data_IF_542711353191
#
_entry.id   IF_542711353191
#
_cell.length_a   1.000
_cell.length_b   1.000
_cell.length_c   1.000
_cell.angle_alpha   90.00
_cell.angle_beta   90.00
_cell.angle_gamma   90.00
#
_symmetry.space_group_name_H-M   'P 1'
#
loop_
_entity.id
_entity.type
_entity.pdbx_description
1 polymer ?
#
# COMPACT_ATOMS: atom_id res chain seq x y z
N UNK A 1 0.22 -0.38 63.36
CA UNK A 1 0.20 0.39 61.50
C UNK A 1 0.81 -1.15 60.94
N UNK A 2 0.10 -1.46 59.99
CA UNK A 2 0.48 -3.23 59.38
C UNK A 2 1.59 -2.85 58.53
N UNK A 3 2.72 -2.57 58.62
CA UNK A 3 3.54 -2.24 58.09
C UNK A 3 3.67 -3.51 56.47
N UNK A 4 3.96 -4.97 56.73
CA UNK A 4 3.65 -5.74 56.27
C UNK A 4 2.80 -5.20 54.63
N UNK A 5 1.87 -5.13 55.14
CA UNK A 5 0.56 -4.85 54.09
C UNK A 5 1.21 -3.20 53.10
N UNK A 6 1.53 -2.58 53.92
CA UNK A 6 1.83 -1.47 53.04
C UNK A 6 2.87 -1.97 52.10
N UNK A 7 3.82 -2.48 52.62
CA UNK A 7 5.23 -2.45 51.40
C UNK A 7 5.10 -3.84 50.78
N UNK A 8 3.73 -4.90 51.14
CA UNK A 8 3.15 -6.08 49.79
C UNK A 8 2.44 -4.82 48.65
N UNK A 9 1.65 -4.09 49.25
CA UNK A 9 0.42 -3.29 48.35
C UNK A 9 1.51 -2.26 47.66
N UNK A 10 3.02 -1.40 48.08
CA UNK A 10 4.25 -0.81 47.77
C UNK A 10 4.47 -1.75 46.47
N UNK A 11 4.82 -2.72 46.32
CA UNK A 11 5.70 -4.06 45.69
C UNK A 11 4.24 -4.50 44.41
N UNK A 12 3.35 -5.05 45.19
CA UNK A 12 2.40 -4.62 43.62
C UNK A 12 1.96 -3.77 42.40
N UNK A 13 2.10 -2.33 43.15
CA UNK A 13 1.77 -1.34 42.62
C UNK A 13 3.14 -1.32 42.04
N UNK A 14 4.30 -1.26 42.23
CA UNK A 14 5.62 -1.25 41.33
C UNK A 14 5.53 -2.27 40.44
N UNK A 15 5.12 -3.39 40.83
CA UNK A 15 5.16 -5.00 39.76
C UNK A 15 4.02 -4.40 38.73
N UNK A 16 3.35 -3.59 39.12
CA UNK A 16 2.20 -3.15 37.58
C UNK A 16 2.67 -2.46 37.15
N UNK A 17 3.25 -1.33 37.66
CA UNK A 17 4.05 0.12 37.46
C UNK A 17 4.88 -1.19 36.33
N UNK A 18 6.01 -1.10 36.86
CA UNK A 18 7.02 -1.91 35.71
C UNK A 18 6.24 -2.69 34.26
N UNK A 19 5.20 -3.70 34.77
CA UNK A 19 4.59 -4.34 33.83
C UNK A 19 4.17 -3.41 32.81
N UNK A 20 3.48 -2.88 33.43
CA UNK A 20 3.34 -1.52 32.45
C UNK A 20 3.84 -0.80 30.95
N UNK A 21 4.94 -0.35 31.91
CA UNK A 21 5.83 -0.12 30.66
C UNK A 21 6.84 -0.87 30.24
N UNK A 22 6.89 -1.96 30.66
CA UNK A 22 7.31 -2.88 29.87
C UNK A 22 6.50 -3.11 28.70
N UNK A 23 5.47 -3.42 28.92
CA UNK A 23 5.20 -3.53 27.83
C UNK A 23 4.52 -2.32 26.80
N UNK A 24 3.84 -0.83 27.11
CA UNK A 24 4.35 0.54 26.02
C UNK A 24 5.73 0.27 25.76
N UNK A 25 6.62 -0.05 25.99
CA UNK A 25 8.26 -0.07 25.52
C UNK A 25 8.39 -1.04 24.50
N UNK A 26 7.42 -2.42 24.53
CA UNK A 26 7.76 -3.63 23.65
C UNK A 26 7.27 -2.84 21.91
N UNK A 27 5.34 -2.46 22.50
CA UNK A 27 4.49 -2.21 21.37
C UNK A 27 5.39 -0.78 20.45
N UNK A 28 5.77 0.32 21.59
CA UNK A 28 6.78 1.09 20.69
C UNK A 28 7.63 0.75 19.63
N UNK A 29 8.68 -0.34 20.62
CA UNK A 29 10.11 -0.84 19.97
C UNK A 29 9.05 -1.46 18.79
N UNK A 30 7.98 -2.60 18.79
CA UNK A 30 7.54 -3.13 17.61
C UNK A 30 7.21 -2.10 16.32
N UNK A 31 6.44 -1.41 16.87
CA UNK A 31 6.19 -0.20 15.79
C UNK A 31 7.49 0.45 15.03
N UNK A 32 8.52 1.35 15.95
CA UNK A 32 9.72 1.85 15.32
C UNK A 32 10.55 0.64 14.26
N UNK A 33 10.84 -0.68 14.88
CA UNK A 33 11.18 -1.84 14.18
C UNK A 33 10.22 -1.61 12.44
N UNK A 34 9.24 -1.74 12.56
CA UNK A 34 8.11 -2.50 11.41
C UNK A 34 8.33 -1.33 10.91
N UNK A 35 8.07 0.16 11.24
CA UNK A 35 8.31 1.92 10.44
C UNK A 35 9.42 1.89 9.49
N UNK A 36 10.77 1.56 10.02
CA UNK A 36 11.95 1.37 9.79
C UNK A 36 12.28 0.61 8.88
N UNK A 37 11.55 -0.33 8.69
CA UNK A 37 11.72 -1.59 8.01
C UNK A 37 11.43 -1.55 6.23
N UNK A 38 9.63 -0.25 6.56
CA UNK A 38 9.15 0.11 5.26
C UNK A 38 9.60 0.86 5.20
N UNK A 39 10.22 2.06 5.73
CA UNK A 39 11.63 3.22 5.23
C UNK A 39 12.31 2.68 4.87
N UNK A 40 13.16 1.73 5.11
CA UNK A 40 14.34 1.03 4.95
C UNK A 40 14.46 0.72 3.40
N UNK A 41 13.07 -0.12 2.95
CA UNK A 41 12.50 -0.71 2.05
C UNK A 41 12.20 -0.12 1.07
N UNK A 42 11.59 0.95 1.32
CA UNK A 42 11.62 1.59 0.12
C UNK A 42 12.43 2.53 -0.12
N UNK A 43 13.39 3.14 0.66
CA UNK A 43 14.68 3.55 0.12
C UNK A 43 15.80 3.05 -0.38
N UNK A 44 15.62 1.10 -0.80
CA UNK A 44 15.94 1.02 -1.71
C UNK A 44 16.67 1.07 -2.83
N UNK A 45 17.86 0.87 -3.25
CA UNK A 45 18.24 1.04 -4.75
C UNK A 45 17.64 0.39 -6.05
N UNK A 46 17.10 -0.91 -5.39
CA UNK A 46 15.56 -1.14 -6.03
C UNK A 46 14.38 -1.07 -6.71
N UNK A 47 14.38 -0.43 -5.53
CA UNK A 47 12.68 0.74 -5.19
C UNK A 47 12.99 2.23 -6.45
N UNK A 48 14.21 2.77 -6.01
CA UNK A 48 14.62 3.62 -6.71
C UNK A 48 14.48 3.35 -7.86
N UNK A 49 14.65 2.47 -8.85
CA UNK A 49 15.08 2.10 -10.09
C UNK A 49 14.02 1.54 -10.77
N UNK A 50 12.93 1.14 -10.05
CA UNK A 50 11.46 0.99 -10.36
C UNK A 50 10.89 2.12 -10.54
N UNK A 51 10.80 2.79 -9.97
CA UNK A 51 10.42 4.37 -9.54
C UNK A 51 10.89 5.07 -11.12
N UNK A 52 12.33 5.39 -11.20
CA UNK A 52 12.76 5.75 -12.48
C UNK A 52 11.84 4.94 -13.92
N UNK A 53 12.00 3.47 -13.77
CA UNK A 53 11.93 2.37 -14.57
C UNK A 53 10.28 3.21 -15.37
N UNK A 54 9.57 3.17 -14.22
CA UNK A 54 7.79 3.60 -14.52
C UNK A 54 8.00 4.96 -14.61
N UNK A 55 8.46 6.28 -14.35
CA UNK A 55 8.74 7.60 -14.83
C UNK A 55 9.25 7.44 -16.03
N UNK A 56 10.49 7.11 -16.57
CA UNK A 56 11.22 7.11 -17.69
C UNK A 56 10.08 6.24 -18.87
N UNK A 57 9.38 5.31 -18.65
CA UNK A 57 7.90 4.88 -19.44
C UNK A 57 6.70 5.68 -19.56
N UNK A 58 6.50 7.02 -18.47
CA UNK A 58 5.52 7.95 -18.81
C UNK A 58 5.87 8.85 -19.51
N UNK A 59 6.75 9.48 -19.21
CA UNK A 59 7.53 10.57 -20.17
C UNK A 59 7.95 10.42 -21.37
N UNK A 60 7.72 9.28 -22.28
CA UNK A 60 7.91 8.70 -23.25
C UNK A 60 6.74 8.66 -24.05
N UNK A 61 5.52 8.67 -23.19
CA UNK A 61 4.29 8.17 -23.44
C UNK A 61 2.95 9.13 -22.92
N UNK A 62 2.11 9.89 -23.97
CA UNK A 62 0.50 10.52 -23.43
C UNK A 62 0.29 9.36 -23.10
N UNK A 63 -0.42 8.16 -23.79
CA UNK A 63 -0.91 7.15 -23.20
C UNK A 63 -0.29 5.77 -22.78
N UNK A 64 0.84 5.63 -21.63
CA UNK A 64 1.74 4.94 -20.91
C UNK A 64 0.51 3.01 -21.20
N UNK A 65 -0.43 3.11 -20.46
CA UNK A 65 -1.28 1.84 -20.93
C UNK A 65 -1.47 1.31 -22.47
N UNK A 66 -2.27 2.07 -22.69
CA UNK A 66 -2.14 2.10 -24.63
C UNK A 66 -1.18 1.01 -25.18
N UNK A 67 0.26 1.81 -24.78
CA UNK A 67 1.78 1.63 -25.45
C UNK A 67 1.99 0.32 -24.70
N UNK A 68 1.89 0.06 -23.55
CA UNK A 68 2.36 -1.20 -22.63
C UNK A 68 1.26 -2.61 -23.45
N UNK A 69 0.41 -2.11 -23.59
CA UNK A 69 -0.88 -3.19 -24.52
C UNK A 69 -0.10 -3.72 -25.93
N UNK A 70 0.23 -2.70 -26.84
CA UNK A 70 0.70 -2.38 -27.95
C UNK A 70 2.18 -3.25 -28.60
N UNK A 71 3.15 -2.44 -27.15
CA UNK A 71 4.38 -3.32 -26.82
C UNK A 71 4.20 -4.90 -26.62
N UNK A 72 3.51 -5.69 -25.78
CA UNK A 72 2.91 -6.93 -25.67
C UNK A 72 2.98 -7.49 -26.64
N UNK A 73 2.82 -7.00 -27.91
CA UNK A 73 2.64 -7.89 -29.08
C UNK A 73 3.72 -7.98 -29.94
N UNK A 74 4.98 -6.93 -29.60
CA UNK A 74 6.58 -6.62 -30.28
C UNK A 74 7.47 -6.94 -29.72
N UNK A 75 7.77 -6.31 -28.72
CA UNK A 75 8.92 -6.03 -27.56
C UNK A 75 9.05 -6.51 -26.12
N UNK A 76 8.63 -7.72 -26.20
CA UNK A 76 8.58 -8.50 -24.42
C UNK A 76 9.99 -8.23 -23.59
N UNK A 77 11.23 -7.74 -23.85
CA UNK A 77 12.16 -7.07 -22.77
C UNK A 77 12.17 -6.04 -22.33
N UNK A 78 11.52 -5.17 -22.74
CA UNK A 78 10.79 -3.49 -22.61
C UNK A 78 9.91 -3.70 -22.15
N UNK A 79 8.34 -4.37 -21.90
CA UNK A 79 7.65 -4.62 -21.31
C UNK A 79 7.66 -5.46 -20.07
N UNK A 80 8.45 -6.54 -19.91
CA UNK A 80 9.03 -7.39 -19.03
C UNK A 80 9.90 -6.29 -17.55
N UNK A 81 10.58 -5.55 -18.13
CA UNK A 81 11.17 -4.39 -17.39
C UNK A 81 9.96 -3.24 -16.77
N UNK A 82 9.45 -3.09 -17.44
CA UNK A 82 8.13 -1.79 -16.72
C UNK A 82 7.12 -2.87 -15.93
N UNK A 83 7.24 -3.97 -16.10
CA UNK A 83 5.93 -4.90 -15.10
C UNK A 83 6.75 -5.11 -13.94
N UNK A 84 7.86 -5.79 -14.51
CA UNK A 84 8.76 -5.72 -13.14
C UNK A 84 8.70 -4.60 -11.67
N UNK A 85 9.12 -3.81 -12.58
CA UNK A 85 9.18 -2.08 -11.65
C UNK A 85 7.66 -2.04 -10.92
N UNK A 86 6.34 -2.02 -12.00
CA UNK A 86 5.49 -1.87 -11.61
C UNK A 86 4.91 -3.20 -10.38
N UNK A 87 5.13 -4.35 -10.49
CA UNK A 87 5.11 -5.50 -9.53
C UNK A 87 5.88 -5.18 -8.45
N UNK A 88 6.39 -4.23 -8.53
CA UNK A 88 7.71 -4.20 -7.23
C UNK A 88 7.25 -3.19 -6.49
N UNK A 89 6.99 -2.24 -6.90
CA UNK A 89 6.22 -1.45 -6.06
C UNK A 89 5.07 -1.31 -5.70
N UNK A 90 3.36 -2.18 -6.83
CA UNK A 90 2.46 -3.20 -6.27
C UNK A 90 2.70 -3.85 -4.85
N UNK A 91 3.54 -4.63 -5.08
CA UNK A 91 3.78 -5.50 -4.09
C UNK A 91 4.22 -4.58 -2.47
N UNK A 92 4.86 -3.37 -3.02
CA UNK A 92 5.36 -2.44 -1.43
C UNK A 92 4.14 -1.82 -0.92
N UNK A 93 3.71 -1.27 -1.38
CA UNK A 93 2.15 -0.81 -1.37
C UNK A 93 1.26 -1.62 -1.18
N UNK A 94 1.07 -3.21 -1.32
CA UNK A 94 0.52 -4.31 -0.64
C UNK A 94 0.46 -4.42 0.82
N UNK A 95 1.74 -4.41 1.03
CA UNK A 95 2.09 -4.51 2.62
C UNK A 95 1.92 -3.27 3.37
N UNK A 96 1.81 -2.19 2.53
CA UNK A 96 1.32 -0.92 3.51
C UNK A 96 0.01 -0.99 4.07
N UNK A 97 -0.88 -1.07 2.78
CA UNK A 97 -2.03 -2.09 3.00
C UNK A 97 -2.73 -3.15 3.90
N UNK A 98 -1.65 -3.29 4.04
CA UNK A 98 -1.60 -5.20 5.11
C UNK A 98 -1.52 -4.72 5.89
N UNK A 99 -0.39 -3.79 6.68
CA UNK A 99 0.05 -3.20 7.89
C UNK A 99 -1.00 -2.58 8.21
N UNK A 100 -1.94 -1.61 7.94
CA UNK A 100 -3.30 -0.64 8.34
C UNK A 100 -4.36 -1.45 8.41
N UNK A 101 -4.57 -2.10 7.72
CA UNK A 101 -5.77 -3.24 7.90
C UNK A 101 -5.83 -3.71 8.92
N UNK A 102 -4.29 -4.22 9.42
CA UNK A 102 -4.24 -5.32 10.89
C UNK A 102 -3.91 -4.38 11.92
N UNK A 103 -3.95 -3.08 11.75
CA UNK A 103 -3.55 -2.32 13.00
C UNK A 103 -2.07 -2.17 13.76
N UNK A 104 -0.86 -2.27 12.66
CA UNK A 104 0.47 -3.31 13.21
C UNK A 104 0.83 -2.28 12.94
N UNK A 105 0.75 -1.20 12.66
CA UNK A 105 1.21 0.62 12.95
C UNK A 105 0.24 1.33 13.18
N UNK A 106 0.19 2.45 13.80
CA UNK A 106 -0.69 3.69 14.35
C UNK A 106 -0.63 4.71 12.52
N UNK A 107 -1.59 4.90 12.75
CA UNK A 107 -2.17 5.78 11.55
C UNK A 107 -1.30 6.72 11.27
N UNK A 108 -0.96 7.79 12.26
CA UNK A 108 -0.26 8.31 12.20
C UNK A 108 0.96 8.17 11.34
N UNK A 109 1.78 6.96 11.95
CA UNK A 109 2.94 7.08 11.13
C UNK A 109 2.25 6.36 9.13
N UNK A 110 1.79 6.38 8.93
CA UNK A 110 1.19 6.41 7.07
C UNK A 110 1.07 7.79 6.99
N UNK A 111 0.61 8.66 7.80
CA UNK A 111 0.17 9.77 7.41
C UNK A 111 1.94 10.50 7.46
N UNK A 112 3.10 10.23 8.01
CA UNK A 112 4.05 10.32 7.49
C UNK A 112 5.07 9.91 6.57
N UNK A 113 4.78 8.65 6.44
CA UNK A 113 5.30 7.73 5.00
C UNK A 113 4.36 6.52 5.10
N UNK A 114 4.11 6.23 3.55
CA UNK A 114 4.88 7.03 2.62
C UNK A 114 4.13 8.23 2.03
N UNK A 115 2.98 8.42 2.99
CA UNK A 115 1.93 9.55 2.98
C UNK A 115 0.96 9.93 1.98
N UNK A 116 0.12 10.91 1.68
CA UNK A 116 -1.08 11.12 1.04
C UNK A 116 -0.54 11.32 -0.36
N UNK A 117 0.56 12.26 -0.31
CA UNK A 117 1.27 12.53 -1.79
C UNK A 117 2.23 12.20 -2.56
N UNK A 118 2.83 10.92 -2.14
CA UNK A 118 3.68 9.88 -2.41
C UNK A 118 2.86 8.58 -2.71
N UNK A 119 1.59 8.35 -2.17
CA UNK A 119 0.68 7.65 -2.47
C UNK A 119 -0.26 7.63 -3.78
N UNK A 120 -0.78 9.55 -3.59
CA UNK A 120 -1.05 9.88 -4.70
C UNK A 120 -0.58 9.72 -6.60
N UNK A 121 1.04 9.75 -6.47
CA UNK A 121 1.65 9.73 -7.38
C UNK A 121 2.17 7.94 -7.65
N UNK A 122 2.24 7.41 -7.02
CA UNK A 122 1.95 6.20 -7.42
C UNK A 122 0.09 5.62 -8.27
N UNK A 123 -0.50 5.47 -7.25
CA UNK A 123 -2.18 5.43 -8.21
C UNK A 123 -2.04 5.91 -8.97
N UNK A 124 -1.67 7.30 -9.94
CA UNK A 124 -1.21 8.34 -10.83
C UNK A 124 -0.39 7.45 -12.18
N UNK A 125 0.22 6.83 -11.97
CA UNK A 125 1.65 6.10 -12.74
C UNK A 125 0.93 4.88 -12.58
N UNK A 126 0.99 3.99 -11.68
CA UNK A 126 1.23 2.54 -11.56
C UNK A 126 -0.36 2.12 -11.52
N UNK A 127 -1.57 2.30 -11.35
CA UNK A 127 -2.80 1.72 -11.40
C UNK A 127 -3.25 1.84 -12.81
N UNK A 128 -3.10 2.47 -13.99
CA UNK A 128 -3.66 2.49 -14.75
C UNK A 128 -2.93 1.00 -16.17
N UNK A 129 -1.36 1.10 -15.32
CA UNK A 129 -0.78 -0.27 -15.70
C UNK A 129 -1.26 -1.56 -15.47
N UNK A 130 -1.53 -1.34 -14.18
CA UNK A 130 -1.70 -2.39 -13.58
C UNK A 130 -3.00 -3.12 -13.73
N UNK A 131 -4.42 -2.34 -13.99
CA UNK A 131 -5.62 -2.71 -14.45
C UNK A 131 -5.19 -3.46 -15.34
N UNK A 132 -4.74 -2.82 -16.78
CA UNK A 132 -4.65 -3.24 -18.00
C UNK A 132 -3.60 -5.02 -17.79
N UNK A 133 -3.07 -4.65 -17.35
CA UNK A 133 -2.12 -6.25 -16.83
C UNK A 133 -2.67 -6.97 -16.66
N UNK A 134 -3.85 -7.16 -15.59
CA UNK A 134 -4.91 -7.76 -14.79
C UNK A 134 -6.29 -8.20 -15.42
N UNK A 135 -6.22 -7.16 -16.37
CA UNK A 135 -7.73 -7.65 -17.38
C UNK A 135 -6.93 -8.51 -18.12
N UNK A 136 -5.42 -7.97 -19.17
CA UNK A 136 -4.85 -9.39 -19.70
C UNK A 136 -5.17 -10.41 -19.12
N UNK A 137 -4.68 -10.50 -17.95
CA UNK A 137 -4.35 -11.83 -17.13
C UNK A 137 -5.46 -12.40 -16.75
N UNK A 138 -6.88 -11.95 -16.67
CA UNK A 138 -7.88 -12.11 -16.04
C UNK A 138 -7.92 -12.08 -14.46
N UNK A 139 -7.16 -11.45 -13.90
CA UNK A 139 -7.30 -11.35 -12.71
C UNK A 139 -8.09 -10.47 -12.09
N UNK A 140 -8.78 -11.26 -11.12
CA UNK A 140 -9.89 -10.35 -10.25
C UNK A 140 -9.41 -9.18 -9.11
N UNK A 141 -10.47 -8.38 -9.03
CA UNK A 141 -9.63 -7.40 -7.69
C UNK A 141 -8.95 -6.69 -7.64
N UNK A 142 -7.99 -6.54 -8.76
CA UNK A 142 -6.33 -5.55 -8.60
C UNK A 142 -6.82 -4.03 -8.46
N UNK A 143 -8.32 -3.94 -8.60
CA UNK A 143 -8.32 -2.34 -7.65
C UNK A 143 -8.90 -2.02 -6.17
N UNK A 144 -8.89 -3.68 -5.76
CA UNK A 144 -8.75 -2.91 -4.04
C UNK A 144 -7.96 -2.51 -3.51
N UNK A 145 -6.76 -2.74 -4.27
CA UNK A 145 -5.23 -2.19 -3.33
C UNK A 145 -5.30 -0.61 -3.67
N UNK A 146 -5.72 -0.32 -4.88
CA UNK A 146 -5.75 1.36 -5.36
C UNK A 146 -6.94 1.93 -3.95
N UNK A 147 -8.57 1.01 -4.40
CA UNK A 147 -9.17 1.29 -3.38
C UNK A 147 -9.04 2.22 -2.24
N UNK A 148 -8.30 0.76 -1.42
CA UNK A 148 -7.84 0.85 0.44
C UNK A 148 -6.95 1.62 -0.11
N UNK A 149 -6.14 2.08 -0.54
CA UNK A 149 -5.18 2.96 -0.57
C UNK A 149 -5.93 4.39 -0.31
N UNK A 150 -6.78 4.96 -1.45
CA UNK A 150 -7.55 6.21 -1.39
C UNK A 150 -8.56 6.36 -0.47
N UNK A 151 -8.61 5.25 0.04
CA UNK A 151 -9.62 5.36 1.73
C UNK A 151 -8.85 5.63 2.71
N UNK A 152 -8.07 4.75 2.92
CA UNK A 152 -6.83 5.45 4.06
C UNK A 152 -6.11 6.88 3.53
N UNK A 153 -5.94 7.26 2.47
CA UNK A 153 -5.24 8.79 2.08
C UNK A 153 -6.25 10.09 2.05
N UNK A 154 -8.05 9.50 2.14
CA UNK A 154 -8.43 10.32 1.51
C UNK A 154 -8.24 11.07 0.08
N UNK A 155 -8.03 10.09 -0.93
CA UNK A 155 -7.52 10.40 -1.91
C UNK A 155 -8.67 10.88 -2.92
N UNK A 156 -8.44 11.02 -4.75
CA UNK A 156 -9.69 11.51 -5.40
C UNK A 156 -10.09 10.11 -5.51
N UNK A 157 -11.53 9.68 -6.07
CA UNK A 157 -12.41 8.80 -6.38
C UNK A 157 -11.60 8.79 -8.42
N UNK A 158 -11.47 7.18 -8.33
CA UNK A 158 -11.11 7.01 -9.88
C UNK A 158 -12.38 8.25 -10.77
N UNK A 159 -11.70 9.18 -10.97
CA UNK A 159 -12.74 10.60 -12.04
C UNK A 159 -12.67 9.70 -13.35
N UNK A 160 -13.86 9.90 -14.43
CA UNK A 160 -13.22 9.50 -16.09
C UNK A 160 -12.44 10.22 -16.48
N UNK A 161 -12.08 11.64 -15.95
CA UNK A 161 -10.96 12.50 -16.75
C UNK A 161 -9.93 12.12 -16.54
N UNK A 162 -9.39 11.20 -15.72
CA UNK A 162 -8.31 10.52 -15.54
C UNK A 162 -8.18 9.49 -16.16
N UNK A 163 -9.04 9.26 -17.62
CA UNK A 163 -9.85 8.04 -18.07
C UNK A 163 -8.76 8.32 -19.42
N UNK A 164 -8.35 9.66 -20.05
CA UNK A 164 -7.45 9.63 -20.76
C UNK A 164 -6.21 8.82 -20.99
N UNK A 165 -5.50 8.79 -19.31
CA UNK A 165 -4.37 7.89 -19.67
C UNK A 165 -4.92 6.36 -19.51
N UNK A 166 -6.68 6.52 -19.34
CA UNK A 166 -6.99 4.65 -18.89
C UNK A 166 -7.89 4.17 -20.20
N UNK A 167 -7.56 5.23 -21.27
CA UNK A 167 -8.10 4.68 -22.04
C UNK A 167 -8.17 3.19 -22.94
N UNK A 168 -7.49 2.55 -22.49
CA UNK A 168 -7.34 1.31 -22.98
C UNK A 168 -7.11 0.45 -22.08
N UNK A 169 -7.34 0.61 -20.78
CA UNK A 169 -8.45 -0.08 -19.39
C UNK A 169 -9.43 -0.74 -19.08
N UNK A 170 -9.78 -1.48 -19.79
CA UNK A 170 -11.30 -1.72 -19.64
C UNK A 170 -12.22 -1.36 -18.45
N UNK A 171 -13.30 -0.91 -18.37
CA UNK A 171 -13.66 -0.69 -17.24
C UNK A 171 -13.85 -1.63 -16.01
N UNK A 172 -14.01 -1.61 -15.04
CA UNK A 172 -13.94 -2.81 -14.03
C UNK A 172 -15.65 -2.76 -14.40
N UNK A 173 -16.06 -4.14 -14.34
CA UNK A 173 -17.06 -4.75 -14.48
C UNK A 173 -17.48 -4.79 -13.22
N UNK A 174 -18.77 -3.32 -11.99
CA UNK A 174 -18.99 -3.49 -11.04
C UNK A 174 -20.26 -4.50 -11.05
N UNK A 175 -19.53 -6.04 -11.34
CA UNK A 175 -20.50 -7.21 -10.96
C UNK A 175 -20.43 -7.77 -9.38
N UNK A 176 -19.59 -7.43 -8.55
CA UNK A 176 -19.07 -7.74 -7.01
C UNK A 176 -19.89 -6.81 -5.77
N UNK A 177 -20.11 -6.08 -6.00
CA UNK A 177 -21.20 -5.37 -4.82
C UNK A 177 -22.74 -6.38 -4.19
N UNK A 178 -23.21 -7.16 -4.80
CA UNK A 178 -24.34 -8.26 -4.96
C UNK A 178 -23.51 -9.54 -3.79
N UNK A 179 -22.35 -9.53 -3.72
CA UNK A 179 -22.34 -10.98 -2.98
C UNK A 179 -22.01 -10.71 -1.60
N UNK A 180 -21.65 -9.82 -0.91
CA UNK A 180 -21.52 -9.01 0.35
C UNK A 180 -22.45 -9.23 1.54
N UNK A 181 -23.84 -8.62 0.71
CA UNK A 181 -24.79 -9.04 1.45
C UNK A 181 -25.55 -9.86 2.19
N UNK A 182 -24.54 -10.59 1.82
CA UNK A 182 -25.01 -12.20 1.75
C UNK A 182 -24.37 -13.17 3.57
N UNK A 183 -22.93 -12.31 3.44
CA UNK A 183 -22.35 -13.08 4.53
C UNK A 183 -22.68 -12.61 5.86
N UNK A 184 -23.39 -11.92 6.14
CA UNK A 184 -23.61 -11.16 7.43
C UNK A 184 -25.07 -11.43 7.72
N UNK A 185 -25.25 -12.44 8.01
CA UNK A 185 -26.66 -13.10 8.63
C UNK A 185 -26.51 -14.51 9.19
#
# INVERSE_FOLDING_TARGET
MNWMLLLTLLNLVMTGLYFYKSVVLLELTQELNTFDKLHTEFGRQDMLAAWEKIEDFHDGHEHPACVLQEYAVGNMAHVKAVDTARARLVHWYQKVAYFHRHGLLEDRLFAEFPGAFRTQQFIDRVEPLTLLVCAQRGAPDCHLLFDSLRAMYALPARTQERSGKMACVPEPTLATTAAQEKEEL
#
